data_IF_540086211996
#
_entry.id   IF_540086211996
#
_cell.length_a   1.000
_cell.length_b   1.000
_cell.length_c   1.000
_cell.angle_alpha   90.00
_cell.angle_beta   90.00
_cell.angle_gamma   90.00
#
_symmetry.space_group_name_H-M   'P 1'
#
loop_
_entity.id
_entity.type
_entity.pdbx_description
1 polymer ?
#
# COMPACT_ATOMS: atom_id res chain seq x y z
N UNK A 1 -2.43 -30.67 -7.50
CA UNK A 1 -2.43 -28.97 -8.60
C UNK A 1 -0.90 -28.84 -9.16
N UNK A 2 -0.50 -28.27 -10.32
CA UNK A 2 0.33 -27.92 -10.90
C UNK A 2 0.16 -26.52 -10.06
N UNK A 3 1.63 -26.40 -9.32
CA UNK A 3 1.48 -24.94 -8.86
C UNK A 3 1.08 -23.91 -9.94
N UNK A 4 -0.17 -23.55 -9.80
CA UNK A 4 0.04 -22.16 -10.86
C UNK A 4 0.63 -20.82 -10.82
N UNK A 5 1.31 -20.84 -11.48
CA UNK A 5 2.51 -19.49 -11.55
C UNK A 5 1.35 -18.65 -12.30
N UNK A 6 2.02 -17.42 -10.65
CA UNK A 6 0.73 -16.08 -10.48
C UNK A 6 1.31 -15.48 -12.04
N UNK A 7 0.66 -14.67 -12.98
CA UNK A 7 0.95 -14.07 -13.91
C UNK A 7 1.38 -12.83 -13.29
N UNK A 8 2.82 -12.86 -13.80
CA UNK A 8 3.80 -11.49 -14.03
C UNK A 8 3.88 -10.73 -15.53
N UNK A 9 3.43 -9.39 -14.85
CA UNK A 9 3.59 -8.54 -16.23
C UNK A 9 3.90 -7.23 -16.02
N UNK A 10 4.65 -6.97 -16.76
CA UNK A 10 6.01 -5.53 -17.45
C UNK A 10 5.19 -4.72 -17.36
N UNK A 11 4.97 -3.41 -16.72
CA UNK A 11 4.33 -2.30 -16.99
C UNK A 11 4.99 -1.44 -18.10
N UNK A 12 6.36 -1.60 -18.13
CA UNK A 12 7.24 -0.98 -18.83
C UNK A 12 7.55 -1.55 -20.11
N UNK A 13 6.96 -2.77 -20.62
CA UNK A 13 6.88 -2.96 -22.28
C UNK A 13 6.52 -2.22 -23.11
N UNK A 14 6.91 -1.59 -24.41
CA UNK A 14 6.44 -1.01 -25.21
C UNK A 14 5.68 -1.62 -25.68
N UNK A 15 5.00 -2.88 -26.01
CA UNK A 15 4.03 -2.90 -26.78
C UNK A 15 2.59 -3.12 -25.68
N UNK A 16 1.97 -1.83 -25.71
CA UNK A 16 0.95 -1.56 -24.89
C UNK A 16 0.26 -2.06 -25.29
N UNK A 17 -0.45 -3.00 -26.30
CA UNK A 17 -1.52 -3.50 -26.65
C UNK A 17 -1.17 -4.85 -26.19
N UNK A 18 -0.52 -5.56 -25.75
CA UNK A 18 -0.03 -6.82 -25.42
C UNK A 18 0.48 -6.62 -24.23
N UNK A 19 0.50 -5.98 -23.27
CA UNK A 19 0.28 -5.34 -22.04
C UNK A 19 -1.06 -5.38 -21.45
N UNK A 20 -1.79 -4.52 -22.13
CA UNK A 20 -3.19 -4.66 -21.95
C UNK A 20 -3.60 -5.95 -21.51
N UNK A 21 -3.85 -6.43 -22.85
CA UNK A 21 -4.24 -7.63 -23.42
C UNK A 21 -3.77 -9.21 -21.82
N UNK A 22 -2.35 -8.94 -21.39
CA UNK A 22 -1.86 -9.37 -20.50
C UNK A 22 -2.33 -9.49 -19.10
N UNK A 23 -2.47 -7.71 -18.87
CA UNK A 23 -3.92 -7.58 -17.75
C UNK A 23 -5.07 -8.32 -17.95
N UNK A 24 -5.52 -8.13 -18.87
CA UNK A 24 -7.28 -8.75 -18.94
C UNK A 24 -7.33 -10.30 -18.75
N UNK A 25 -6.22 -10.80 -19.77
CA UNK A 25 -6.36 -12.01 -19.23
C UNK A 25 -6.05 -12.74 -17.73
N UNK A 26 -4.82 -12.00 -17.15
CA UNK A 26 -5.03 -12.37 -15.58
C UNK A 26 -5.79 -11.93 -14.82
N UNK A 27 -6.49 -10.61 -15.15
CA UNK A 27 -7.81 -10.29 -14.38
C UNK A 27 -8.91 -11.04 -14.75
N UNK A 28 -9.07 -12.16 -15.57
CA UNK A 28 -10.28 -13.04 -16.22
C UNK A 28 -9.76 -14.34 -15.31
N UNK A 29 -8.55 -14.91 -15.47
CA UNK A 29 -8.39 -15.98 -14.91
C UNK A 29 -7.79 -16.37 -13.50
N UNK A 30 -7.16 -15.35 -12.91
CA UNK A 30 -6.80 -15.46 -11.66
C UNK A 30 -7.34 -14.60 -10.81
N UNK A 31 -7.82 -13.23 -11.23
CA UNK A 31 -8.24 -11.80 -10.46
C UNK A 31 -6.78 -11.28 -9.65
N UNK A 32 -5.89 -11.36 -10.28
CA UNK A 32 -4.87 -11.03 -9.92
C UNK A 32 -3.36 -11.12 -10.22
N UNK A 33 -2.60 -10.42 -10.15
CA UNK A 33 -0.76 -10.35 -11.10
C UNK A 33 -0.20 -9.52 -10.05
N UNK A 34 0.81 -9.98 -10.83
CA UNK A 34 2.51 -9.26 -10.10
C UNK A 34 2.91 -8.34 -11.30
N UNK A 35 3.33 -7.07 -10.79
CA UNK A 35 4.30 -6.18 -11.48
C UNK A 35 5.38 -6.41 -10.88
N UNK A 36 6.47 -6.32 -11.01
CA UNK A 36 7.46 -5.79 -11.24
C UNK A 36 7.97 -4.62 -11.19
N UNK A 37 9.14 -3.83 -10.14
CA UNK A 37 9.89 -3.12 -10.01
C UNK A 37 9.35 -1.44 -9.80
N UNK A 38 8.19 -2.05 -8.42
CA UNK A 38 7.25 -1.34 -8.27
C UNK A 38 7.66 -0.59 -6.40
N UNK A 39 9.05 -0.04 -6.17
CA UNK A 39 9.62 -0.40 -5.13
C UNK A 39 8.90 0.58 -4.17
N UNK A 40 8.07 0.31 -3.05
CA UNK A 40 7.39 1.89 -1.66
C UNK A 40 8.63 1.87 -1.01
N UNK A 41 10.08 2.21 -1.59
CA UNK A 41 10.80 2.87 -0.36
C UNK A 41 10.98 3.35 0.87
N UNK A 42 9.49 4.47 0.58
CA UNK A 42 9.45 5.35 1.48
C UNK A 42 8.21 4.75 2.89
N UNK A 43 8.25 3.82 2.27
CA UNK A 43 7.11 2.59 3.70
C UNK A 43 8.09 2.28 4.39
N UNK A 44 9.81 1.46 3.81
CA UNK A 44 10.65 1.04 4.42
C UNK A 44 11.12 1.94 5.21
N UNK A 45 11.34 2.95 4.80
CA UNK A 45 12.18 3.63 5.85
C UNK A 45 11.14 4.75 6.35
N UNK A 46 9.73 4.79 6.53
CA UNK A 46 8.77 5.18 7.81
C UNK A 46 8.65 3.88 8.75
N UNK A 47 8.87 2.64 8.89
CA UNK A 47 8.68 1.56 9.36
C UNK A 47 10.03 1.60 10.28
N UNK A 48 11.04 2.02 9.80
CA UNK A 48 12.31 1.76 10.72
C UNK A 48 12.47 2.90 11.63
N UNK A 49 11.78 4.37 11.51
CA UNK A 49 11.65 4.61 12.29
C UNK A 49 11.29 4.83 13.88
N UNK A 50 12.37 5.08 15.04
CA UNK A 50 11.88 5.38 16.35
C UNK A 50 10.61 4.97 16.37
N UNK A 51 10.27 4.53 17.49
CA UNK A 51 8.46 4.49 18.07
C UNK A 51 8.13 5.47 18.57
N UNK A 52 9.08 6.02 18.98
CA UNK A 52 8.70 7.86 19.63
C UNK A 52 7.84 8.26 18.33
N UNK A 53 8.46 8.47 17.16
CA UNK A 53 8.28 9.22 15.56
C UNK A 53 7.03 8.62 14.95
N UNK A 54 6.69 7.49 15.72
CA UNK A 54 5.79 6.11 14.69
C UNK A 54 4.59 7.14 15.78
N UNK A 55 4.37 7.33 17.05
CA UNK A 55 3.73 7.22 17.98
C UNK A 55 2.52 8.34 17.65
N UNK A 56 3.60 9.52 17.05
CA UNK A 56 2.55 10.55 16.87
C UNK A 56 1.88 10.94 15.69
N UNK A 57 1.85 9.49 15.15
CA UNK A 57 0.37 9.43 13.70
C UNK A 57 -0.51 8.53 14.28
N UNK A 58 -0.48 7.66 15.57
CA UNK A 58 -1.21 6.42 16.05
C UNK A 58 -2.36 7.02 16.07
N UNK A 59 -3.47 6.35 15.70
CA UNK A 59 -4.85 6.17 16.15
C UNK A 59 -5.86 5.06 15.95
N UNK A 60 -6.48 5.01 17.07
CA UNK A 60 -7.65 3.84 16.89
C UNK A 60 -8.47 4.12 15.90
N UNK A 61 -8.77 5.47 16.04
CA UNK A 61 -10.24 6.28 14.94
C UNK A 61 -10.25 5.56 13.84
N UNK A 62 -11.28 4.64 13.35
CA UNK A 62 -11.36 4.57 11.89
C UNK A 62 -11.53 5.87 10.85
N UNK A 63 -12.07 7.24 11.42
CA UNK A 63 -12.88 7.68 10.90
C UNK A 63 -11.13 9.21 10.31
N UNK A 64 -10.01 8.95 11.23
CA UNK A 64 -8.77 9.64 10.97
C UNK A 64 -8.35 8.83 10.00
N UNK A 65 -8.05 10.21 8.26
CA UNK A 65 -8.01 10.08 6.98
C UNK A 65 -6.34 9.42 6.75
N UNK A 66 -5.67 10.29 7.77
CA UNK A 66 -4.19 9.55 7.59
C UNK A 66 -3.87 8.85 9.44
N UNK A 67 -3.29 7.76 9.37
CA UNK A 67 -3.08 6.88 10.94
C UNK A 67 -1.94 5.95 10.96
N UNK A 68 -1.18 5.73 11.94
CA UNK A 68 -0.79 4.18 12.15
C UNK A 68 -1.38 3.30 12.68
N UNK A 69 -1.98 2.39 12.66
CA UNK A 69 -2.27 1.43 13.59
C UNK A 69 -2.03 0.25 13.47
N UNK A 70 -2.21 -0.64 14.40
CA UNK A 70 -2.43 -2.33 14.18
C UNK A 70 -3.35 -2.66 14.22
N UNK A 71 -3.79 -4.45 13.68
CA UNK A 71 -4.46 -5.40 13.41
C UNK A 71 -5.03 -4.73 12.12
N UNK A 72 -5.95 -5.08 12.86
CA UNK A 72 -7.45 -3.93 11.67
C UNK A 72 -8.37 -3.35 12.35
N UNK A 73 -9.26 -3.70 13.52
CA UNK A 73 -9.81 -2.74 14.64
C UNK A 73 -10.24 -2.81 15.91
N UNK A 74 -9.19 -3.44 16.55
CA UNK A 74 -8.91 -3.29 17.60
C UNK A 74 -9.85 -3.47 19.16
N UNK A 75 -10.76 -2.30 18.50
CA UNK A 75 -11.85 -2.37 19.57
C UNK A 75 -13.30 -3.12 19.38
N UNK A 76 -13.28 -4.19 18.17
CA UNK A 76 -14.04 -4.80 17.89
C UNK A 76 -14.21 -6.48 17.29
N UNK A 77 -12.41 -6.49 17.17
CA UNK A 77 -12.28 -7.50 16.50
C UNK A 77 -11.95 -8.64 17.92
N UNK A 78 -11.96 -9.89 17.81
CA UNK A 78 -11.86 -10.84 18.71
C UNK A 78 -10.48 -11.89 18.55
N UNK A 79 -9.94 -11.33 17.21
CA UNK A 79 -9.07 -12.14 16.62
C UNK A 79 -8.00 -11.00 15.98
N UNK A 80 -6.72 -10.90 16.34
CA UNK A 80 -5.94 -9.76 16.28
C UNK A 80 -5.28 -10.51 14.90
N UNK A 81 -4.67 -9.45 13.51
CA UNK A 81 -3.66 -9.61 12.62
C UNK A 81 -2.24 -9.48 13.14
N UNK A 82 -1.00 -10.30 13.46
CA UNK A 82 0.23 -9.46 13.20
C UNK A 82 0.48 -8.72 12.33
N UNK A 83 0.03 -7.24 12.39
CA UNK A 83 0.32 -6.22 11.39
C UNK A 83 0.22 -5.18 11.83
N UNK A 84 1.37 -4.20 12.02
CA UNK A 84 1.00 -2.68 11.49
C UNK A 84 0.91 -2.00 10.35
N UNK A 85 0.23 -0.97 10.64
CA UNK A 85 -0.25 -0.48 8.86
C UNK A 85 -0.10 1.34 8.90
N UNK A 86 0.27 1.89 8.14
CA UNK A 86 0.24 3.26 7.93
C UNK A 86 -0.87 3.43 6.91
N UNK A 87 -1.74 4.06 6.99
CA UNK A 87 -3.31 4.66 6.32
C UNK A 87 -3.06 6.26 5.80
N UNK A 88 -2.67 6.15 4.44
CA UNK A 88 -2.73 7.38 3.71
C UNK A 88 -3.94 7.43 2.62
N UNK A 89 -4.86 8.59 2.93
CA UNK A 89 -6.04 8.83 1.75
C UNK A 89 -5.49 9.51 0.99
N UNK A 90 -5.41 9.17 -0.72
CA UNK A 90 -4.72 9.72 -1.92
C UNK A 90 -5.44 9.95 -2.59
N UNK A 91 -7.08 10.22 -2.78
CA UNK A 91 -8.25 10.82 -3.29
C UNK A 91 -9.26 12.04 -2.79
N UNK A 92 -9.65 12.75 -3.15
CA UNK A 92 -8.50 13.56 -3.97
C UNK A 92 -7.23 14.10 -3.51
N UNK A 93 -6.35 14.10 -4.27
CA UNK A 93 -4.69 13.98 -3.66
C UNK A 93 -4.13 15.71 -3.25
N UNK A 94 -5.13 16.57 -3.75
CA UNK A 94 -4.50 17.60 -2.73
C UNK A 94 -5.32 18.16 -1.70
N UNK A 95 -6.40 17.13 -1.41
CA UNK A 95 -6.61 17.65 -0.19
C UNK A 95 -5.93 16.85 0.89
N UNK A 96 -5.30 15.65 0.63
CA UNK A 96 -4.78 15.14 1.65
C UNK A 96 -3.23 14.78 1.70
N UNK A 97 -2.50 15.15 0.15
CA UNK A 97 -1.02 15.34 1.23
C UNK A 97 -0.38 16.22 1.94
N UNK A 98 -1.22 17.32 1.90
CA UNK A 98 -0.77 18.44 3.41
C UNK A 98 -0.78 17.69 4.46
N UNK A 99 -1.77 16.72 4.56
CA UNK A 99 -1.86 15.84 6.01
C UNK A 99 -1.13 14.31 6.21
N UNK A 100 -0.13 14.22 5.36
CA UNK A 100 0.71 13.07 4.83
C UNK A 100 2.13 13.16 6.19
N UNK A 101 2.68 12.46 6.48
CA UNK A 101 3.85 13.05 7.44
C UNK A 101 4.78 13.18 6.44
N UNK A 102 5.21 14.48 7.03
CA UNK A 102 6.52 15.73 6.32
C UNK A 102 7.97 14.06 6.26
N UNK A 103 7.97 13.33 7.56
CA UNK A 103 9.18 12.18 7.56
C UNK A 103 8.41 10.69 7.39
N UNK A 104 9.57 9.74 6.70
CA UNK A 104 10.77 10.27 5.48
C UNK A 104 10.26 11.33 4.49
N UNK A 105 10.75 11.91 4.14
CA UNK A 105 10.84 13.11 2.65
C UNK A 105 10.03 12.65 1.70
N UNK A 106 10.39 11.12 1.15
CA UNK A 106 9.75 11.12 0.17
C UNK A 106 8.02 11.20 -0.06
N UNK A 107 7.03 11.02 0.92
CA UNK A 107 6.07 11.33 1.30
C UNK A 107 5.48 12.79 0.04
N UNK A 108 6.25 14.07 0.32
CA UNK A 108 5.96 14.67 -0.52
C UNK A 108 6.15 15.30 -1.38
N UNK A 109 6.51 13.89 -2.43
CA UNK A 109 7.35 14.10 -3.59
C UNK A 109 5.94 13.18 -4.83
N UNK A 110 5.27 12.97 -4.39
CA UNK A 110 3.92 12.15 -5.23
C UNK A 110 2.69 13.52 -5.71
#
# INVERSE_FOLDING_TARGET
MPDADIPVIYLTDPDRTAVVSQIGAACTSHGFFLVLNHRLQVAHDFFRLSLEEKAKLYSDDPAKKMRLSTSFNMRKETVHNWRDYLRLHCYPLEQFVPEWPAYPPPFSLL
#
